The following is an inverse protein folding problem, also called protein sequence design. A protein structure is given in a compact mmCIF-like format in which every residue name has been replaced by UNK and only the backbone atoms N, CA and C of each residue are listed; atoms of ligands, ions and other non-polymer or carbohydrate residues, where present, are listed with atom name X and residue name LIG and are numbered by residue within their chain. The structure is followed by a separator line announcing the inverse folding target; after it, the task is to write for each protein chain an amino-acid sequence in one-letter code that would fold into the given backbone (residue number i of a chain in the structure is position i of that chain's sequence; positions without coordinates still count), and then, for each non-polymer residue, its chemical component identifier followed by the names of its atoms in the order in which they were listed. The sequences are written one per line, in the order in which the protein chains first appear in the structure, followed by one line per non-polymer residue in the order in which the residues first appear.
data_IF_575052266325
#
_entry.id   IF_575052266325
#
_cell.length_a   1.000
_cell.length_b   1.000
_cell.length_c   1.000
_cell.angle_alpha   90.00
_cell.angle_beta   90.00
_cell.angle_gamma   90.00
#
_symmetry.space_group_name_H-M   'P 1'
#
loop_
_entity.id
_entity.type
_entity.pdbx_description
1 polymer ?
#
# COMPACT_ATOMS: atom_id res chain seq x y z
N UNK A 1 12.13 7.24 6.00
CA UNK A 1 11.29 6.46 5.24
C UNK A 1 10.27 6.96 4.66
N UNK A 2 9.84 6.89 3.41
CA UNK A 2 8.76 7.54 2.90
C UNK A 2 7.74 6.49 1.91
N UNK A 3 6.70 6.20 2.21
CA UNK A 3 5.67 5.23 1.65
C UNK A 3 5.29 6.54 0.38
N UNK A 4 5.63 5.40 -0.54
CA UNK A 4 5.14 5.83 -1.70
C UNK A 4 3.95 5.27 -2.19
N UNK A 5 2.57 6.09 -1.48
CA UNK A 5 1.50 5.34 -1.37
C UNK A 5 0.84 5.90 -3.06
N UNK A 6 1.15 6.69 -3.75
CA UNK A 6 0.66 7.40 -4.83
C UNK A 6 1.32 6.07 -6.05
N UNK A 7 2.75 5.17 -6.17
CA UNK A 7 3.31 4.72 -6.74
C UNK A 7 2.82 3.03 -6.20
N UNK A 8 1.96 2.99 -4.79
CA UNK A 8 1.35 1.56 -4.34
C UNK A 8 0.31 1.45 -5.55
N UNK A 9 -0.51 2.83 -4.88
CA UNK A 9 -2.27 3.05 -5.54
C UNK A 9 -2.07 2.27 -7.09
N UNK A 10 -0.81 2.87 -8.16
CA UNK A 10 -0.85 2.80 -9.82
C UNK A 10 -0.92 1.42 -9.99
N UNK A 11 0.36 0.54 -8.90
CA UNK A 11 0.64 -0.49 -9.40
C UNK A 11 -0.62 -1.22 -8.78
N UNK A 12 -1.37 -1.00 -8.45
CA UNK A 12 -2.45 -1.84 -8.16
C UNK A 12 -3.64 -1.62 -8.87
N UNK A 13 -3.77 -0.65 -9.43
CA UNK A 13 -4.30 -0.43 -10.56
C UNK A 13 -4.25 -0.59 -12.16
N UNK A 14 -3.19 -0.71 -12.33
CA UNK A 14 -2.18 -1.19 -13.13
C UNK A 14 -2.25 -3.30 -13.59
N UNK A 15 -2.37 -3.31 -12.34
CA UNK A 15 -2.00 -5.30 -12.06
C UNK A 15 -3.43 -5.21 -12.40
N UNK A 16 -4.25 -4.63 -12.41
CA UNK A 16 -6.04 -4.95 -11.88
C UNK A 16 -6.72 -5.53 -10.98
N UNK A 17 -5.39 -5.39 -9.78
CA UNK A 17 -6.20 -6.27 -8.46
C UNK A 17 -7.14 -5.56 -7.85
N UNK A 18 -8.19 -6.27 -7.74
CA UNK A 18 -9.66 -5.88 -6.44
C UNK A 18 -8.99 -4.84 -5.50
N UNK A 19 -9.01 -3.87 -4.85
CA UNK A 19 -8.80 -3.63 -3.51
C UNK A 19 -9.49 -4.90 -2.22
N UNK A 20 -10.49 -5.15 -2.76
CA UNK A 20 -11.42 -5.92 -1.69
C UNK A 20 -10.15 -7.10 -1.41
N UNK A 21 -10.00 -7.74 -2.86
CA UNK A 21 -8.83 -8.78 -2.49
C UNK A 21 -7.83 -8.37 -1.53
N UNK A 22 -6.84 -7.26 -2.04
CA UNK A 22 -6.08 -7.03 -1.10
C UNK A 22 -6.40 -6.71 0.46
N UNK A 23 -7.12 -6.17 1.03
CA UNK A 23 -7.67 -5.76 1.76
C UNK A 23 -8.51 -7.29 2.97
N UNK A 24 -8.67 -7.91 1.85
CA UNK A 24 -8.91 -9.22 2.90
C UNK A 24 -7.87 -10.14 2.87
N UNK A 25 -6.74 -9.74 2.17
CA UNK A 25 -5.02 -10.90 2.21
C UNK A 25 -4.45 -9.96 3.40
N UNK A 26 -4.50 -8.75 3.73
CA UNK A 26 -3.69 -7.61 4.69
C UNK A 26 -4.66 -7.81 5.80
N UNK A 27 -5.94 -8.35 6.08
CA UNK A 27 -6.84 -8.57 7.49
C UNK A 27 -7.12 -6.88 7.98
N UNK A 28 -7.76 -6.07 6.76
CA UNK A 28 -7.99 -4.84 7.10
C UNK A 28 -9.75 -5.11 6.17
N UNK A 29 -10.34 -3.70 6.19
CA UNK A 29 -11.23 -3.64 6.10
C UNK A 29 -10.88 -2.59 4.46
N UNK A 30 -12.03 -3.02 3.60
CA UNK A 30 -11.84 -2.24 1.97
C UNK A 30 -12.17 -1.28 2.33
N UNK A 31 -13.30 -0.70 3.08
CA UNK A 31 -13.09 1.15 3.25
C UNK A 31 -11.60 1.43 4.27
N UNK A 32 -11.04 1.17 4.68
CA UNK A 32 -9.52 1.13 5.54
C UNK A 32 -8.99 1.58 4.32
N UNK A 33 -8.44 0.29 3.49
CA UNK A 33 -7.91 0.41 2.71
C UNK A 33 -7.88 1.32 1.58
N UNK A 34 -9.38 1.47 1.24
CA UNK A 34 -9.09 2.57 0.02
C UNK A 34 -9.09 4.48 0.71
N UNK A 35 -9.20 4.15 1.84
CA UNK A 35 -8.59 5.35 2.25
C UNK A 35 -7.20 5.52 2.70
N UNK A 36 -6.56 4.75 2.84
CA UNK A 36 -4.98 4.46 2.96
C UNK A 36 -4.58 5.09 1.28
N UNK A 37 -5.10 3.97 0.28
CA UNK A 37 -4.20 4.74 -1.17
C UNK A 37 -5.22 5.96 -1.37
N UNK A 38 -5.98 6.65 -1.01
CA UNK A 38 -6.41 7.81 -1.09
C UNK A 38 -5.57 9.00 -0.28
N UNK A 39 -4.34 8.28 0.81
CA UNK A 39 -3.91 9.01 1.10
C UNK A 39 -4.96 10.20 2.12
N UNK A 40 -6.03 9.72 2.49
CA UNK A 40 -6.93 10.16 3.82
C UNK A 40 -6.44 9.72 4.97
N UNK A 41 -5.87 8.62 4.88
CA UNK A 41 -5.30 8.14 6.51
C UNK A 41 -3.93 7.56 6.11
N UNK A 42 -3.23 7.78 7.24
CA UNK A 42 -1.92 7.56 7.78
C UNK A 42 -1.87 6.46 7.20
N UNK A 43 -0.98 5.32 6.86
CA UNK A 43 -0.53 4.35 6.88
C UNK A 43 0.58 3.99 7.63
N UNK A 44 0.75 3.03 8.06
CA UNK A 44 1.07 2.49 9.18
C UNK A 44 2.17 1.16 9.17
N UNK A 45 3.09 1.33 9.12
CA UNK A 45 4.58 0.68 8.32
C UNK A 45 3.89 -0.85 8.94
N UNK A 46 2.99 -1.20 9.87
CA UNK A 46 2.43 -3.17 10.00
C UNK A 46 1.46 -2.92 8.81
N UNK A 47 0.27 -1.88 8.31
CA UNK A 47 -0.10 -2.38 7.19
C UNK A 47 -0.03 -2.30 6.33
N UNK A 48 1.31 -1.62 5.94
CA UNK A 48 2.02 -1.76 4.55
C UNK A 48 2.49 -2.72 4.45
N UNK A 49 3.17 -3.35 5.49
CA UNK A 49 3.71 -4.73 5.15
C UNK A 49 2.71 -5.90 4.87
N UNK A 50 1.64 -5.61 5.39
CA UNK A 50 0.47 -6.55 5.22
C UNK A 50 0.00 -6.36 3.61
N UNK A 51 0.11 -5.03 3.21
CA UNK A 51 -0.48 -4.80 1.77
C UNK A 51 0.88 -5.39 0.97
N UNK A 52 2.31 -5.42 1.20
CA UNK A 52 2.71 -6.32 0.44
C UNK A 52 2.87 -7.65 0.22
N UNK A 53 2.48 -8.25 1.27
CA UNK A 53 2.54 -9.55 1.54
C UNK A 53 1.45 -9.94 0.36
N UNK A 54 -0.01 -9.15 0.64
CA UNK A 54 -0.96 -9.57 -0.40
C UNK A 54 -0.57 -9.45 -1.62
N UNK A 55 0.39 -8.51 -2.17
CA UNK A 55 0.54 -7.91 -3.38
C UNK A 55 1.82 -8.96 -3.84
N UNK A 56 2.44 -9.40 -3.14
CA UNK A 56 3.91 -10.71 -3.28
C UNK A 56 4.97 -9.88 -3.77
N UNK A 57 5.06 -8.37 -3.32
CA UNK A 57 6.14 -7.65 -3.88
C UNK A 57 6.88 -7.53 -2.34
N UNK A 58 8.14 -6.78 -2.43
CA UNK A 58 9.19 -7.05 -1.56
C UNK A 58 8.88 -5.55 -0.52
N UNK A 59 8.99 -5.78 0.58
CA UNK A 59 8.66 -4.39 1.27
C UNK A 59 9.42 -2.98 1.04
N UNK A 60 10.40 -3.08 0.33
CA UNK A 60 11.02 -1.80 -0.32
C UNK A 60 10.94 -1.33 -1.27
N UNK A 61 9.43 -2.37 -1.98
CA UNK A 61 9.12 -1.88 -3.45
C UNK A 61 8.63 -0.60 -3.75
N UNK A 62 7.65 0.17 -2.22
CA UNK A 62 7.43 1.59 -2.93
C UNK A 62 7.34 2.33 -1.62
N UNK A 63 9.40 2.03 -0.89
CA UNK A 63 9.73 2.87 0.13
C UNK A 63 10.72 4.05 -0.85
N UNK A 64 10.28 5.42 -0.23
CA UNK A 64 11.26 6.48 -0.90
C UNK A 64 12.52 6.88 -0.01
N UNK A 65 13.60 6.68 0.06
CA UNK A 65 14.38 7.54 0.64
C UNK A 65 13.70 9.11 0.80
N UNK A 66 14.30 9.55 1.78
CA UNK A 66 14.49 10.63 1.95
C UNK A 66 15.30 11.67 1.79
N UNK A 67 15.71 12.33 0.54
CA UNK A 67 16.21 13.19 -0.34
C UNK A 67 17.50 13.90 0.75
N UNK A 68 18.72 13.73 0.89
CA UNK A 68 19.18 14.64 1.34
C UNK A 68 19.58 15.70 1.05
N UNK A 69 19.68 16.83 2.16
CA UNK A 69 19.50 17.64 1.16
C UNK A 69 20.50 18.79 1.88
#
# INVERSE_FOLDING_TARGET
MILDIVKLKKYIEDCGIKQKYIAEKAGMSEPKLSSILNEKRKCEVGEYANICKALGVKFGTFIREKEAE
#
